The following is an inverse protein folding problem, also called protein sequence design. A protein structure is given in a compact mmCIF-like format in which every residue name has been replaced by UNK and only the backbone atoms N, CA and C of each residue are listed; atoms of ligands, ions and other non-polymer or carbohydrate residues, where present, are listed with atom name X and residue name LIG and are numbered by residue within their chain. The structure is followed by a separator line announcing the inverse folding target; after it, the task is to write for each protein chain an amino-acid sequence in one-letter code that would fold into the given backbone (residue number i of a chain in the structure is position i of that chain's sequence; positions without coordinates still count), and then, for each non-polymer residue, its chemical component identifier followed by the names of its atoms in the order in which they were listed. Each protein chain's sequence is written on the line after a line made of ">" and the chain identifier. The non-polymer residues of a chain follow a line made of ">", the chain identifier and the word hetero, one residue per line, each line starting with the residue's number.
data_IF_492515798426
#
_entry.id   IF_492515798426
#
_cell.length_a   1.000
_cell.length_b   1.000
_cell.length_c   1.000
_cell.angle_alpha   90.00
_cell.angle_beta   90.00
_cell.angle_gamma   90.00
#
_symmetry.space_group_name_H-M   'P 1'
#
loop_
_entity.id
_entity.type
_entity.pdbx_description
1 polymer ?
#
# COMPACT_ATOMS: atom_id res chain seq x y z
N UNK A 1 32.60 2.95 31.81
CA UNK A 1 32.32 2.97 30.19
C UNK A 1 31.14 2.56 29.91
N UNK A 2 30.79 3.66 28.91
CA UNK A 2 29.54 2.54 28.40
C UNK A 2 29.00 1.39 28.00
N UNK A 3 27.67 1.22 28.14
CA UNK A 3 26.79 0.26 27.14
C UNK A 3 25.42 0.48 27.82
N UNK A 4 24.36 0.54 26.76
CA UNK A 4 23.39 0.28 26.05
C UNK A 4 22.31 0.07 27.36
N UNK A 5 21.64 0.84 28.32
CA UNK A 5 20.53 1.30 28.36
C UNK A 5 19.67 2.33 26.84
N UNK A 6 18.48 0.73 26.80
CA UNK A 6 17.98 1.69 25.48
C UNK A 6 17.87 0.81 24.62
N UNK A 7 17.00 -0.27 24.15
CA UNK A 7 16.75 -1.29 22.55
C UNK A 7 15.41 -1.61 23.35
N UNK A 8 14.28 -1.52 24.04
CA UNK A 8 12.97 -2.47 24.11
C UNK A 8 12.02 -1.48 24.45
N UNK A 9 12.08 -0.29 23.90
CA UNK A 9 10.78 0.67 23.67
C UNK A 9 10.24 1.24 22.22
N UNK A 10 10.08 0.04 21.42
CA UNK A 10 10.01 -0.27 19.76
C UNK A 10 9.08 -0.96 19.45
N UNK A 11 8.70 -1.60 20.29
CA UNK A 11 7.19 -2.40 19.93
C UNK A 11 5.77 -2.25 20.49
N UNK A 12 5.32 -1.30 20.57
CA UNK A 12 4.42 -0.85 21.55
C UNK A 12 3.97 0.61 19.97
N UNK A 13 3.38 0.51 19.20
CA UNK A 13 2.51 0.62 18.22
C UNK A 13 1.96 -0.29 17.35
N UNK A 14 1.00 -1.02 17.95
CA UNK A 14 0.04 -1.39 17.14
C UNK A 14 -1.06 -0.77 17.22
N UNK A 15 -1.31 0.29 16.30
CA UNK A 15 -2.64 0.84 16.15
C UNK A 15 -2.67 0.70 14.64
N UNK A 16 -3.38 -0.09 14.35
CA UNK A 16 -4.20 -0.85 13.53
C UNK A 16 -4.54 0.08 12.14
N UNK A 17 -3.93 -0.16 11.18
CA UNK A 17 -3.95 0.56 9.74
C UNK A 17 -5.40 0.90 9.25
N UNK A 18 -5.73 2.15 9.79
CA UNK A 18 -7.47 2.44 9.24
C UNK A 18 -6.69 2.33 7.37
N UNK A 19 -7.10 1.30 6.88
CA UNK A 19 -7.25 0.86 5.70
C UNK A 19 -7.48 -0.50 5.05
N UNK A 20 -6.59 -1.21 4.60
CA UNK A 20 -6.75 -2.19 3.91
C UNK A 20 -6.04 -3.49 4.80
N UNK A 21 -6.98 -4.62 4.66
CA UNK A 21 -6.94 -5.83 5.51
C UNK A 21 -5.09 -6.32 5.17
N UNK A 22 -4.92 -6.93 6.55
CA UNK A 22 -3.73 -7.10 6.95
C UNK A 22 -3.13 -8.35 5.75
N UNK A 23 -3.75 -9.16 4.62
CA UNK A 23 -3.44 -10.47 3.93
C UNK A 23 -2.99 -8.97 3.10
N UNK A 24 -3.59 -8.17 2.10
CA UNK A 24 -3.03 -7.43 1.31
C UNK A 24 -2.21 -6.17 1.72
N UNK A 25 -2.30 -6.18 3.19
CA UNK A 25 -0.77 -5.16 3.33
C UNK A 25 0.12 -6.26 3.14
N UNK A 26 0.30 -6.80 4.11
CA UNK A 26 1.56 -8.17 3.57
C UNK A 26 1.81 -8.42 2.28
N UNK A 27 0.77 -8.44 1.93
CA UNK A 27 1.50 -8.73 0.01
C UNK A 27 2.27 -7.33 -0.61
N UNK A 28 1.43 -6.66 -0.43
CA UNK A 28 1.92 -5.13 -0.49
C UNK A 28 3.20 -4.20 0.46
N UNK A 29 3.75 -5.22 1.13
CA UNK A 29 4.58 -4.30 2.11
C UNK A 29 6.12 -5.74 1.73
N UNK A 30 6.26 -5.38 0.24
CA UNK A 30 7.36 -6.25 -0.37
C UNK A 30 7.61 -5.33 -1.56
N UNK A 31 9.09 -4.94 -1.82
CA UNK A 31 9.50 -4.21 -2.89
C UNK A 31 9.52 -4.52 -4.29
N UNK A 32 9.48 -3.99 -4.89
CA UNK A 32 8.65 -4.44 -6.43
C UNK A 32 9.35 -3.62 -7.64
N UNK A 33 9.14 -3.64 -8.82
CA UNK A 33 9.81 -2.86 -10.10
C UNK A 33 9.88 -1.19 -9.56
N UNK A 34 10.99 -0.56 -9.66
CA UNK A 34 10.55 0.68 -9.43
C UNK A 34 9.63 1.77 -10.33
N UNK A 35 9.12 2.54 -10.10
CA UNK A 35 8.22 3.59 -10.80
C UNK A 35 7.51 2.91 -11.74
N UNK A 36 6.68 1.70 -11.23
CA UNK A 36 5.84 0.96 -12.14
C UNK A 36 4.51 0.79 -11.84
N UNK A 37 3.84 -0.18 -12.85
CA UNK A 37 2.34 -0.50 -12.79
C UNK A 37 2.74 -1.84 -12.18
N UNK A 38 2.08 -2.70 -11.42
CA UNK A 38 1.97 -3.91 -11.55
C UNK A 38 0.23 -4.03 -11.38
N UNK A 39 -0.40 -5.20 -12.33
CA UNK A 39 -1.72 -5.88 -12.29
C UNK A 39 -1.33 -7.39 -11.85
N UNK A 40 -2.59 -7.56 -10.79
CA UNK A 40 -2.74 -8.78 -10.42
C UNK A 40 -3.79 -9.05 -9.79
N UNK A 41 -4.24 -10.25 -8.95
CA UNK A 41 -5.79 -10.24 -8.76
C UNK A 41 -5.67 -11.11 -7.24
N UNK A 42 -6.18 -10.45 -6.36
CA UNK A 42 -6.12 -10.78 -5.17
C UNK A 42 -7.67 -10.99 -4.19
N UNK A 43 -7.95 -12.54 -3.60
CA UNK A 43 -9.05 -12.68 -3.10
C UNK A 43 -10.34 -12.68 -4.28
N UNK A 44 -9.98 -12.90 -5.51
CA UNK A 44 -10.80 -12.82 -6.55
C UNK A 44 -11.33 -11.49 -7.04
N UNK A 45 -10.78 -10.01 -6.52
CA UNK A 45 -11.15 -8.93 -6.63
C UNK A 45 -9.37 -8.63 -7.85
N UNK A 46 -9.80 -8.23 -8.80
CA UNK A 46 -8.52 -7.30 -9.62
C UNK A 46 -8.01 -6.39 -8.76
N UNK A 47 -6.48 -6.28 -8.68
CA UNK A 47 -5.94 -5.00 -8.24
C UNK A 47 -4.98 -4.63 -9.06
N UNK A 48 -4.78 -3.29 -9.02
CA UNK A 48 -3.63 -2.57 -9.94
C UNK A 48 -2.71 -1.75 -8.95
N UNK A 49 -1.92 -1.61 -8.72
CA UNK A 49 -0.97 -0.94 -7.80
C UNK A 49 0.16 0.03 -8.26
N UNK A 50 0.35 1.47 -7.56
CA UNK A 50 1.37 1.77 -8.69
C UNK A 50 2.80 1.78 -7.54
N UNK A 51 4.36 1.93 -8.38
CA UNK A 51 5.10 1.88 -7.08
C UNK A 51 5.90 3.25 -7.38
N UNK A 52 6.87 3.69 -6.09
CA UNK A 52 6.90 4.70 -5.96
C UNK A 52 8.90 4.61 -6.49
N UNK A 53 9.55 5.22 -7.07
CA UNK A 53 11.34 5.13 -6.92
C UNK A 53 12.15 4.32 -6.50
N UNK A 54 11.44 3.86 -4.98
CA UNK A 54 12.28 2.68 -4.54
C UNK A 54 11.24 1.09 -4.40
N UNK A 55 10.26 1.13 -5.32
CA UNK A 55 9.63 0.18 -5.50
C UNK A 55 8.51 -0.15 -4.60
N UNK A 56 8.16 0.70 -4.01
CA UNK A 56 7.26 0.54 -2.45
C UNK A 56 6.02 1.01 -3.43
N UNK A 57 5.22 0.00 -3.08
CA UNK A 57 3.72 0.53 -3.51
C UNK A 57 2.98 1.82 -2.66
N UNK A 58 2.57 2.40 -3.62
CA UNK A 58 2.16 3.68 -3.06
C UNK A 58 0.56 3.72 -3.16
N UNK A 59 -0.04 3.42 -4.14
CA UNK A 59 -1.29 3.53 -4.71
C UNK A 59 -1.84 2.61 -5.41
N UNK A 60 -2.99 1.75 -4.79
CA UNK A 60 -3.98 1.11 -4.77
C UNK A 60 -4.96 1.02 -5.50
N UNK A 61 -5.31 0.23 -6.56
CA UNK A 61 -7.20 0.18 -6.98
C UNK A 61 -7.35 -0.66 -6.66
N UNK A 62 -8.60 -1.70 -6.29
CA UNK A 62 -8.75 -2.98 -5.84
C UNK A 62 -10.66 -3.26 -6.23
N UNK A 63 -11.05 -4.18 -7.22
CA UNK A 63 -12.03 -4.25 -7.64
C UNK A 63 -12.40 -5.32 -8.60
N UNK A 64 -13.09 -4.67 -9.91
CA UNK A 64 -13.76 -5.63 -10.16
C UNK A 64 -12.46 -4.53 -12.27
N UNK A 65 -11.93 -5.62 -12.83
CA UNK A 65 -11.22 -4.68 -14.35
C UNK A 65 -12.11 -4.59 -15.12
N UNK A 66 -11.98 -3.28 -15.64
CA UNK A 66 -13.35 -3.22 -17.36
C UNK A 66 -12.36 -3.45 -18.56
N UNK A 67 -13.09 -3.51 -19.47
CA UNK A 67 -12.08 -4.08 -20.66
C UNK A 67 -11.44 -3.06 -21.40
N UNK A 68 -11.40 -1.57 -20.61
CA UNK A 68 -10.71 -0.71 -21.05
C UNK A 68 -9.62 -1.21 -19.85
N UNK A 69 -9.33 -1.38 -19.81
CA UNK A 69 -8.40 -1.77 -18.71
C UNK A 69 -7.78 -1.28 -17.02
N UNK A 70 -9.28 -0.32 -16.81
CA UNK A 70 -9.66 0.19 -15.48
C UNK A 70 -10.04 -0.72 -14.40
N UNK A 71 -9.75 -0.05 -13.21
CA UNK A 71 -10.56 -0.76 -12.28
C UNK A 71 -11.71 0.23 -11.46
N UNK A 72 -12.59 -0.22 -11.77
CA UNK A 72 -13.60 -0.04 -10.71
C UNK A 72 -13.89 -0.71 -9.56
N UNK A 73 -13.70 0.16 -8.24
CA UNK A 73 -13.88 -0.14 -6.86
C UNK A 73 -12.97 0.68 -5.93
N UNK A 74 -12.51 0.15 -5.43
CA UNK A 74 -11.52 1.44 -4.14
C UNK A 74 -10.50 1.44 -4.57
N UNK A 75 -10.39 2.79 -3.86
CA UNK A 75 -8.79 3.46 -4.03
C UNK A 75 -8.19 3.38 -2.86
N UNK A 76 -7.10 2.89 -2.60
CA UNK A 76 -6.01 3.55 -1.65
C UNK A 76 -4.74 4.16 -1.63
N UNK A 77 -4.54 4.87 -0.87
CA UNK A 77 -3.27 5.62 -0.95
C UNK A 77 -2.53 5.94 -0.01
N UNK A 78 -1.10 4.94 -0.14
CA UNK A 78 -0.12 4.81 0.76
C UNK A 78 0.62 5.84 1.63
N UNK A 79 0.37 6.21 2.65
CA UNK A 79 1.31 7.17 3.43
C UNK A 79 2.59 7.16 4.49
N UNK A 80 3.50 7.01 3.96
CA UNK A 80 4.83 6.75 4.58
C UNK A 80 4.84 7.47 5.37
N UNK A 81 5.36 7.54 6.63
CA UNK A 81 5.77 8.20 7.85
C UNK A 81 6.49 8.25 8.04
N UNK A 82 7.28 7.29 8.09
CA UNK A 82 9.09 7.08 8.45
C UNK A 82 9.73 5.78 7.06
N UNK A 83 10.97 5.93 6.95
CA UNK A 83 11.52 5.03 6.31
C UNK A 83 12.88 4.72 6.94
N UNK A 84 13.74 4.12 6.56
CA UNK A 84 14.61 4.15 6.66
C UNK A 84 15.40 3.93 4.55
N UNK A 85 16.76 3.88 4.68
CA UNK A 85 17.47 3.42 3.19
C UNK A 85 16.67 2.71 2.82
N UNK A 86 16.28 1.13 3.64
CA UNK A 86 16.26 0.18 2.88
C UNK A 86 14.67 -0.24 2.93
N UNK A 87 13.78 0.50 4.04
CA UNK A 87 12.93 -0.20 4.18
C UNK A 87 11.87 0.80 4.96
N UNK A 88 10.52 0.38 4.76
CA UNK A 88 9.60 1.63 5.52
C UNK A 88 9.16 1.19 6.84
N UNK A 89 9.67 2.20 7.75
CA UNK A 89 9.25 1.41 9.07
C UNK A 89 8.16 1.35 9.57
N UNK A 90 7.09 3.25 9.08
CA UNK A 90 5.91 3.26 9.48
C UNK A 90 5.10 3.96 8.46
N UNK A 91 4.05 3.30 7.96
CA UNK A 91 3.41 3.55 7.13
C UNK A 91 1.75 3.41 7.20
N UNK A 92 0.50 4.26 6.62
CA UNK A 92 -0.45 3.33 6.96
C UNK A 92 -1.75 4.06 5.13
N UNK A 93 -2.51 3.28 4.73
CA UNK A 93 -3.41 2.91 3.39
C UNK A 93 -4.64 4.30 3.53
N UNK A 94 -4.67 5.03 3.04
CA UNK A 94 -5.93 6.18 3.42
C UNK A 94 -6.47 5.76 1.91
N UNK A 95 -8.02 5.32 2.91
CA UNK A 95 -9.37 5.16 1.31
C UNK A 95 -9.15 6.45 0.64
N UNK A 96 -9.48 6.48 -0.41
CA UNK A 96 -9.73 7.36 -1.40
C UNK A 96 -11.34 7.82 -1.81
N UNK A 97 -11.74 6.32 -1.46
CA UNK A 97 -12.90 6.35 -2.02
C UNK A 97 -13.20 5.49 -3.03
N UNK A 98 -14.35 5.50 -3.80
CA UNK A 98 -14.76 4.84 -5.20
C UNK A 98 -14.03 5.33 -6.28
N UNK A 99 -13.23 4.77 -6.69
CA UNK A 99 -13.40 4.82 -8.69
C UNK A 99 -14.26 4.90 -9.32
N UNK A 100 -15.22 5.51 -9.33
CA UNK A 100 -16.00 5.53 -10.62
C UNK A 100 -15.77 5.27 -12.31
N UNK A 101 -15.27 4.40 -12.91
CA UNK A 101 -14.77 4.76 -14.47
C UNK A 101 -15.59 5.44 -14.94
N UNK A 102 -15.58 6.58 -15.89
CA UNK A 102 -15.71 7.78 -16.17
C UNK A 102 -17.35 7.61 -16.54
N UNK A 103 -18.36 8.00 -15.61
CA UNK A 103 -19.32 8.61 -16.22
C UNK A 103 -19.12 9.66 -17.22
N UNK A 104 -19.21 9.49 -18.32
CA UNK A 104 -19.47 10.71 -19.12
C UNK A 104 -20.54 11.51 -18.70
N UNK A 105 -20.30 12.42 -18.70
CA UNK A 105 -20.93 13.70 -17.97
C UNK A 105 -21.52 14.30 -19.65
#
# INVERSE_FOLDING_TARGET
>A
MKAWKEESHLLKNEKFSKGIGKDLEAKLNKRYTPSSRTDDVFRGNDITFFTNEYGEPVTLFIGSRRDDGNIVGECYVRRIKERDETKIIKSHWDNKGKIKGNMRR
#
